data_IF_788062766649
#
_entry.id   IF_788062766649
#
_cell.length_a   1.000
_cell.length_b   1.000
_cell.length_c   1.000
_cell.angle_alpha   90.00
_cell.angle_beta   90.00
_cell.angle_gamma   90.00
#
_symmetry.space_group_name_H-M   'P 1'
#
loop_
_entity.id
_entity.type
_entity.pdbx_description
1 polymer ?
#
# COMPACT_ATOMS: atom_id res chain seq x y z
N UNK A 1 10.83 -13.26 -14.82
CA UNK A 1 10.33 -12.11 -15.14
C UNK A 1 9.27 -11.68 -13.84
N UNK A 2 8.36 -12.50 -13.95
CA UNK A 2 6.97 -11.95 -12.80
C UNK A 2 7.56 -12.57 -11.62
N UNK A 3 8.30 -13.51 -10.73
CA UNK A 3 9.11 -13.51 -9.84
C UNK A 3 9.49 -12.66 -9.66
N UNK A 4 10.89 -12.10 -10.29
CA UNK A 4 11.44 -10.71 -9.86
C UNK A 4 10.88 -9.64 -10.01
N UNK A 5 9.46 -9.34 -10.80
CA UNK A 5 8.30 -8.25 -10.63
C UNK A 5 7.65 -8.34 -9.32
N UNK A 6 7.02 -9.66 -8.95
CA UNK A 6 6.67 -9.68 -8.15
C UNK A 6 7.09 -9.95 -6.59
N UNK A 7 8.20 -9.36 -6.42
CA UNK A 7 9.64 -9.29 -5.32
C UNK A 7 9.65 -7.68 -5.30
N UNK A 8 9.75 -7.41 -6.37
CA UNK A 8 9.90 -5.62 -6.44
C UNK A 8 8.59 -4.90 -6.07
N UNK A 9 7.19 -5.61 -6.38
CA UNK A 9 6.11 -4.83 -6.36
C UNK A 9 5.83 -4.69 -4.63
N UNK A 10 5.67 -6.62 -3.92
CA UNK A 10 5.42 -6.57 -2.72
C UNK A 10 6.48 -5.77 -1.80
N UNK A 11 7.87 -5.69 -1.73
CA UNK A 11 8.74 -4.73 -1.66
C UNK A 11 8.26 -3.24 -1.59
N UNK A 12 7.78 -2.53 -2.57
CA UNK A 12 7.06 -1.69 -2.47
C UNK A 12 6.25 -1.51 -1.64
N UNK A 13 5.00 -2.09 -1.41
CA UNK A 13 4.14 -1.74 -0.75
C UNK A 13 4.25 -2.17 0.40
N UNK A 14 5.16 -3.28 0.91
CA UNK A 14 5.28 -3.18 2.30
C UNK A 14 6.43 -1.96 3.09
N UNK A 15 6.95 -1.24 2.33
CA UNK A 15 7.33 0.04 2.59
C UNK A 15 6.35 1.24 3.11
N UNK A 16 5.60 0.99 1.91
CA UNK A 16 4.28 2.09 2.17
C UNK A 16 3.38 1.72 3.23
N UNK A 17 3.04 0.47 3.23
CA UNK A 17 2.08 0.36 4.60
C UNK A 17 2.70 0.71 6.07
N UNK A 18 4.07 0.17 5.77
CA UNK A 18 4.70 0.29 7.33
C UNK A 18 5.02 2.10 7.61
N UNK A 19 4.94 3.18 6.84
CA UNK A 19 4.91 4.62 6.52
C UNK A 19 3.75 4.80 7.26
N UNK A 20 2.69 4.51 6.39
CA UNK A 20 0.88 4.80 6.85
C UNK A 20 0.81 4.27 8.27
N UNK A 21 1.54 3.13 9.12
CA UNK A 21 1.20 3.15 10.11
C UNK A 21 1.85 3.50 10.97
N UNK A 22 3.20 4.03 10.79
CA UNK A 22 3.83 5.02 11.60
C UNK A 22 3.27 6.47 11.88
N UNK A 23 2.66 6.82 10.59
CA UNK A 23 1.72 8.22 10.62
C UNK A 23 0.35 8.55 10.96
N UNK A 24 -0.06 7.34 10.77
CA UNK A 24 -1.24 7.25 11.66
C UNK A 24 -1.37 7.19 12.87
N UNK A 25 -0.31 6.91 13.53
CA UNK A 25 -0.49 7.24 15.34
C UNK A 25 -0.58 8.80 15.67
N UNK A 26 0.16 9.81 14.22
CA UNK A 26 1.07 10.65 14.83
C UNK A 26 -0.44 12.01 14.26
N UNK A 27 -1.55 11.05 13.27
CA UNK A 27 -2.28 11.72 12.48
C UNK A 27 -3.49 12.42 13.73
N UNK A 28 -4.36 13.32 13.22
CA UNK A 28 -5.51 13.74 13.90
C UNK A 28 -6.49 12.95 12.91
N UNK A 29 -6.55 12.25 11.38
CA UNK A 29 -7.39 12.00 11.09
C UNK A 29 -7.12 10.99 10.18
N UNK A 30 -7.70 9.84 10.04
CA UNK A 30 -7.19 8.73 8.95
C UNK A 30 -6.94 9.33 7.79
N UNK A 31 -7.53 9.95 7.45
CA UNK A 31 -7.25 10.71 5.92
C UNK A 31 -6.05 11.70 5.59
N UNK A 32 -5.58 12.11 6.44
CA UNK A 32 -4.76 13.03 6.49
C UNK A 32 -3.02 12.34 6.47
N UNK A 33 -3.24 11.28 7.12
CA UNK A 33 -2.64 10.26 7.26
C UNK A 33 -2.04 9.44 5.89
N UNK A 34 -3.01 9.24 5.08
CA UNK A 34 -3.09 8.84 4.02
C UNK A 34 -2.67 9.52 2.85
N UNK A 35 -3.20 10.98 2.93
CA UNK A 35 -2.39 11.91 1.89
C UNK A 35 -1.11 12.29 2.44
N UNK A 36 -0.58 12.37 3.56
CA UNK A 36 0.48 12.57 3.85
C UNK A 36 1.94 11.60 3.28
N UNK A 37 1.37 10.07 3.57
CA UNK A 37 2.06 8.85 3.59
C UNK A 37 2.00 8.62 2.07
N UNK A 38 0.69 9.35 0.92
CA UNK A 38 0.67 9.01 -0.46
C UNK A 38 1.97 10.06 -1.10
N UNK A 39 2.21 11.58 0.01
CA UNK A 39 3.21 12.70 -0.89
C UNK A 39 4.82 12.19 -0.71
N UNK A 40 4.38 11.35 0.77
CA UNK A 40 5.86 11.19 1.04
C UNK A 40 6.66 10.02 0.51
N UNK A 41 6.12 9.10 0.06
CA UNK A 41 6.21 8.15 -0.79
C UNK A 41 6.12 7.83 -1.81
N UNK A 42 5.74 8.84 -2.95
CA UNK A 42 5.65 9.02 -4.53
C UNK A 42 6.92 9.82 -4.73
N UNK A 43 7.36 10.49 -4.44
CA UNK A 43 8.97 11.52 -5.15
C UNK A 43 9.86 9.51 -4.73
N UNK A 44 10.33 8.69 -3.67
CA UNK A 44 11.10 8.26 -4.06
C UNK A 44 10.37 6.78 -4.72
N UNK A 45 9.52 5.98 -4.72
CA UNK A 45 9.02 5.21 -5.15
C UNK A 45 9.01 5.59 -7.06
N UNK A 46 8.54 6.92 -7.39
CA UNK A 46 8.78 7.06 -8.67
C UNK A 46 10.12 6.97 -9.43
N UNK A 47 11.17 7.70 -8.33
CA UNK A 47 12.48 7.90 -9.02
C UNK A 47 13.56 6.18 -8.80
N UNK A 48 13.03 5.54 -8.04
CA UNK A 48 13.52 4.04 -8.24
C UNK A 48 13.11 3.28 -9.58
N UNK A 49 11.23 3.92 -9.73
CA UNK A 49 10.71 2.88 -10.82
C UNK A 49 11.44 3.48 -12.31
N UNK A 50 11.78 5.23 -12.44
CA UNK A 50 12.27 5.45 -13.73
C UNK A 50 13.84 5.23 -13.51
N UNK A 51 14.80 4.95 -12.47
CA UNK A 51 15.78 4.82 -12.79
C UNK A 51 16.05 3.23 -12.87
N UNK A 52 15.05 2.52 -12.40
CA UNK A 52 15.19 1.15 -13.27
C UNK A 52 14.98 0.86 -14.27
N UNK A 53 13.61 2.06 -14.91
CA UNK A 53 13.43 1.34 -16.16
C UNK A 53 14.50 1.97 -17.43
N UNK A 54 15.02 2.98 -17.18
CA UNK A 54 15.84 3.53 -17.62
C UNK A 54 17.24 2.76 -17.65
N UNK A 55 17.97 2.16 -16.39
CA UNK A 55 18.79 1.33 -16.76
C UNK A 55 18.24 -0.37 -17.27
N UNK A 56 17.01 -0.16 -17.40
CA UNK A 56 17.02 -2.10 -18.37
C UNK A 56 16.48 -0.98 -19.67
N UNK A 57 16.17 0.05 -19.99
CA UNK A 57 16.58 0.54 -21.29
C UNK A 57 17.49 -0.12 -22.75
N UNK A 58 18.49 0.13 -22.45
CA UNK A 58 19.45 -0.54 -23.50
C UNK A 58 19.64 -1.89 -23.44
N UNK A 59 19.00 -3.10 -22.75
CA UNK A 59 18.65 -4.49 -23.03
C UNK A 59 17.46 -4.69 -23.07
N UNK A 60 16.53 -3.21 -22.92
CA UNK A 60 15.05 -3.63 -24.10
C UNK A 60 15.02 -3.22 -25.32
N UNK A 61 16.14 -2.39 -25.64
CA UNK A 61 16.42 -1.93 -27.26
C UNK A 61 17.45 -2.85 -27.88
N UNK A 62 18.08 -4.33 -26.95
CA UNK A 62 18.69 -5.07 -27.88
C UNK A 62 20.30 -4.40 -28.20
N UNK A 63 20.55 -3.44 -26.96
CA UNK A 63 22.16 -2.48 -27.60
C UNK A 63 22.85 -3.17 -26.93
N UNK A 64 23.80 -3.97 -27.31
CA UNK A 64 25.37 -4.24 -27.10
C UNK A 64 26.29 -3.18 -27.31
N UNK A 65 26.68 -2.47 -25.92
CA UNK A 65 28.16 -1.63 -26.25
C UNK A 65 29.04 -2.66 -25.81
N UNK A 66 29.89 -2.92 -26.74
CA UNK A 66 31.38 -3.57 -26.76
C UNK A 66 32.32 -2.55 -26.98
N UNK A 67 32.67 -2.55 -25.35
CA UNK A 67 33.90 -1.54 -24.68
C UNK A 67 35.13 -1.88 -25.03
N UNK A 68 35.51 -3.04 -25.83
CA UNK A 68 37.00 -3.35 -26.53
C UNK A 68 36.56 -2.90 -27.76
N UNK A 69 35.59 -3.35 -28.46
CA UNK A 69 35.74 -2.89 -30.10
C UNK A 69 35.14 -1.30 -30.37
N UNK A 70 34.79 -0.81 -29.59
CA UNK A 70 33.65 0.69 -29.43
C UNK A 70 32.60 0.71 -30.47
N UNK A 71 32.36 -0.67 -30.70
CA UNK A 71 31.20 -1.21 -31.64
C UNK A 71 29.90 -1.07 -30.64
N UNK A 72 28.70 -0.45 -31.36
CA UNK A 72 27.32 -1.00 -30.89
C UNK A 72 26.95 -1.85 -31.75
N UNK A 73 26.73 -3.04 -31.21
CA UNK A 73 25.49 -4.57 -32.15
C UNK A 73 24.20 -4.57 -31.71
N UNK A 74 23.89 -4.71 -32.52
CA UNK A 74 22.02 -4.78 -31.83
C UNK A 74 21.48 -6.34 -32.54
N UNK A 75 21.65 -6.74 -31.40
CA UNK A 75 20.55 -8.15 -31.47
C UNK A 75 21.82 -9.10 -31.59
N UNK A 76 22.69 -9.28 -30.59
CA UNK A 76 23.32 -10.06 -30.32
C UNK A 76 22.78 -11.50 -29.94
N UNK A 77 23.48 -12.99 -30.32
CA UNK A 77 22.29 -14.26 -29.91
C UNK A 77 22.28 -13.99 -27.99
N UNK A 78 23.82 -13.56 -27.83
CA UNK A 78 23.17 -13.58 -25.89
C UNK A 78 22.48 -12.85 -25.26
N UNK A 79 22.30 -11.64 -26.04
CA UNK A 79 20.89 -10.62 -25.40
C UNK A 79 19.72 -11.05 -25.71
N UNK A 80 19.39 -11.59 -26.66
CA UNK A 80 17.85 -11.92 -27.18
C UNK A 80 17.28 -12.68 -25.60
N UNK A 81 18.14 -13.47 -25.24
CA UNK A 81 17.78 -14.33 -23.52
C UNK A 81 16.95 -13.05 -22.87
N UNK A 82 17.85 -12.03 -22.68
CA UNK A 82 17.94 -11.09 -21.41
C UNK A 82 16.78 -9.96 -22.09
N UNK A 83 16.81 -9.34 -23.77
CA UNK A 83 15.42 -8.50 -23.67
C UNK A 83 14.03 -9.26 -23.62
N UNK A 84 14.11 -10.08 -23.34
CA UNK A 84 12.40 -10.59 -23.17
C UNK A 84 12.45 -10.06 -21.17
N UNK A 85 13.33 -11.09 -20.39
CA UNK A 85 12.99 -10.72 -19.45
C UNK A 85 13.07 -9.20 -18.56
N UNK A 86 14.12 -8.11 -19.59
CA UNK A 86 13.80 -6.87 -19.38
C UNK A 86 12.77 -5.95 -19.59
N UNK A 87 12.21 -6.66 -20.75
CA UNK A 87 11.08 -5.79 -21.09
C UNK A 87 10.31 -6.21 -20.25
N UNK A 88 9.80 -7.34 -19.58
CA UNK A 88 8.73 -7.65 -19.00
C UNK A 88 8.83 -7.07 -17.84
N UNK A 89 10.06 -7.00 -17.21
CA UNK A 89 10.25 -6.08 -15.81
C UNK A 89 10.28 -4.72 -15.96
N UNK A 90 10.73 -4.38 -17.32
CA UNK A 90 10.58 -2.86 -17.46
C UNK A 90 9.37 -2.24 -17.37
N UNK A 91 8.26 -2.65 -18.47
CA UNK A 91 6.85 -2.73 -18.35
C UNK A 91 6.08 -2.85 -17.23
N UNK A 92 5.90 -4.21 -17.00
CA UNK A 92 5.38 -4.13 -15.76
C UNK A 92 5.72 -4.07 -14.56
N UNK A 93 6.51 -3.28 -14.23
CA UNK A 93 7.30 -2.73 -13.07
C UNK A 93 6.34 -1.27 -13.44
N UNK A 94 6.20 -0.33 -14.70
CA UNK A 94 5.88 0.78 -14.83
C UNK A 94 4.00 0.73 -14.60
N UNK A 95 3.76 -0.38 -15.04
CA UNK A 95 2.58 -0.75 -14.72
C UNK A 95 2.44 -1.22 -13.41
N UNK A 96 3.01 -2.14 -12.78
CA UNK A 96 2.43 -2.24 -11.32
C UNK A 96 2.90 -0.83 -10.48
N UNK A 97 3.89 0.18 -10.69
CA UNK A 97 3.62 1.17 -10.08
C UNK A 97 2.36 1.98 -9.96
N UNK A 98 2.17 2.45 -10.91
CA UNK A 98 0.89 2.96 -11.30
C UNK A 98 -0.47 2.73 -10.52
N UNK A 99 -0.49 1.15 -11.09
CA UNK A 99 -1.86 -0.08 -9.57
C UNK A 99 -1.23 0.58 -8.82
N UNK A 100 -0.14 0.17 -7.96
CA UNK A 100 0.23 0.10 -6.53
C UNK A 100 -0.23 1.90 -6.21
N UNK A 101 0.78 2.75 -6.61
CA UNK A 101 0.04 4.51 -6.69
C UNK A 101 -1.80 4.46 -6.07
N UNK A 102 -2.00 3.48 -6.85
CA UNK A 102 -4.24 4.33 -6.72
C UNK A 102 -4.57 3.16 -6.41
N UNK A 103 -4.12 1.88 -5.63
CA UNK A 103 -4.88 0.81 -5.47
C UNK A 103 -4.50 1.10 -3.66
N UNK A 104 -3.34 1.29 -3.46
CA UNK A 104 -3.15 1.32 -1.92
C UNK A 104 -3.66 2.38 -1.20
N UNK A 105 -3.79 3.76 -1.51
CA UNK A 105 -4.37 4.63 -0.90
C UNK A 105 -5.79 4.20 -1.00
N UNK A 106 -6.38 3.45 -2.12
CA UNK A 106 -7.87 3.45 -1.75
C UNK A 106 -8.10 2.06 -0.78
N UNK A 107 -7.41 1.07 -0.72
CA UNK A 107 -7.13 0.03 0.12
C UNK A 107 -7.22 0.66 1.22
N UNK A 108 -6.04 1.28 2.12
CA UNK A 108 -6.33 2.12 3.46
C UNK A 108 -7.59 3.00 4.00
N UNK A 109 -8.21 3.43 2.59
CA UNK A 109 -9.31 4.69 2.78
C UNK A 109 -10.56 3.39 3.38
N UNK A 110 -10.48 1.87 2.43
CA UNK A 110 -11.17 0.80 2.89
C UNK A 110 -11.06 0.61 4.13
N UNK A 111 -10.08 0.17 4.79
CA UNK A 111 -9.26 -0.31 6.00
C UNK A 111 -9.52 0.43 6.92
N UNK A 112 -9.35 1.78 6.53
CA UNK A 112 -9.91 2.97 7.81
C UNK A 112 -11.78 3.17 8.12
N UNK A 113 -12.36 3.20 6.87
CA UNK A 113 -14.05 3.34 6.76
C UNK A 113 -14.38 2.01 7.17
N UNK A 114 -14.03 1.01 7.54
CA UNK A 114 -14.58 -0.61 7.84
C UNK A 114 -13.77 -0.79 9.31
N UNK A 115 -13.07 0.11 9.95
CA UNK A 115 -12.15 0.64 11.34
C UNK A 115 -13.29 1.64 11.89
N UNK A 116 -14.39 2.40 11.32
CA UNK A 116 -15.00 3.31 11.88
C UNK A 116 -16.37 2.89 11.85
N UNK A 117 -16.69 2.05 10.88
CA UNK A 117 -18.24 1.29 10.91
C UNK A 117 -17.93 0.15 12.07
N UNK A 118 -16.97 -0.48 12.19
CA UNK A 118 -16.67 -1.54 13.18
C UNK A 118 -17.11 -0.63 14.48
N UNK A 119 -16.28 0.33 14.79
CA UNK A 119 -16.06 0.84 16.21
C UNK A 119 -17.85 1.62 16.65
N UNK A 120 -18.40 2.27 15.43
CA UNK A 120 -19.94 2.74 15.43
C UNK A 120 -21.10 1.47 15.99
N UNK A 121 -20.87 0.08 15.13
CA UNK A 121 -21.18 -1.04 15.60
C UNK A 121 -20.54 -1.29 16.70
N UNK A 122 -20.35 -1.68 17.48
CA UNK A 122 -19.77 -1.76 18.77
C UNK A 122 -20.28 -0.89 19.91
N UNK A 123 -20.70 0.87 19.67
CA UNK A 123 -20.95 1.46 20.23
C UNK A 123 -22.76 1.65 20.29
N UNK A 124 -23.03 0.90 19.66
CA UNK A 124 -24.35 1.05 18.89
C UNK A 124 -24.92 -0.49 20.22
N UNK A 125 -23.90 -1.23 20.17
CA UNK A 125 -24.70 -2.49 21.25
C UNK A 125 -24.67 -1.62 22.91
N UNK A 126 -26.09 -1.90 23.18
CA UNK A 126 -26.02 -1.50 24.36
C UNK A 126 -25.47 -2.53 25.42
N UNK A 127 -24.68 -1.54 26.50
CA UNK A 127 -23.94 -2.65 27.27
C UNK A 127 -25.19 -3.24 28.18
N UNK A 128 -24.89 -4.37 28.41
CA UNK A 128 -25.72 -5.54 28.84
C UNK A 128 -25.53 -5.05 30.60
N UNK A 129 -25.01 -4.47 31.30
CA UNK A 129 -24.54 -3.66 32.52
C UNK A 129 -25.50 -2.28 32.56
N UNK A 130 -25.95 -1.34 31.73
CA UNK A 130 -27.17 -0.80 32.23
C UNK A 130 -28.20 -0.79 32.15
N UNK A 131 -28.62 -2.08 33.22
CA UNK A 131 -30.33 -1.77 33.57
C UNK A 131 -30.59 -1.27 34.65
N UNK A 132 -30.88 -0.25 34.71
CA UNK A 132 -30.83 0.79 35.84
C UNK A 132 -31.94 -0.36 36.41
N UNK A 133 -31.06 -0.64 37.28
CA UNK A 133 -31.59 -1.32 39.16
C UNK A 133 -32.82 -0.42 39.29
N UNK A 134 -33.76 -0.68 39.58
CA UNK A 134 -35.24 -0.18 39.88
C UNK A 134 -34.83 0.26 41.54
N UNK A 135 -34.18 0.68 41.54
CA UNK A 135 -34.18 1.42 43.28
C UNK A 135 -35.49 1.80 43.24
N UNK A 136 -36.64 0.75 44.22
CA UNK A 136 -37.75 1.66 45.08
C UNK A 136 -38.73 0.77 45.01
N UNK A 137 -38.78 -0.53 45.18
CA UNK A 137 -40.21 -0.73 45.66
C UNK A 137 -39.90 -0.76 47.22
N UNK A 138 -40.35 0.56 47.77
CA UNK A 138 -40.33 0.44 49.46
C UNK A 138 -41.83 -0.41 49.47
N UNK A 139 -41.28 -1.37 50.62
CA UNK A 139 -42.94 -2.47 50.90
C UNK A 139 -43.50 -1.07 51.97
N UNK A 140 -44.88 -0.70 51.17
CA UNK A 140 -46.07 -0.36 51.85
C UNK A 140 -45.89 -1.51 53.19
N UNK A 141 -45.27 -0.99 54.27
CA UNK A 141 -46.15 -2.31 55.63
C UNK A 141 -45.77 -1.69 56.68
N UNK A 142 -46.13 0.26 56.51
CA UNK A 142 -46.11 1.07 57.61
C UNK A 142 -47.48 1.79 57.87
N UNK A 143 -48.66 1.16 57.49
CA UNK A 143 -49.35 2.05 57.36
C UNK A 143 -51.05 1.04 58.21
N UNK A 144 -50.80 0.69 59.41
CA UNK A 144 -51.75 0.21 60.02
C UNK A 144 -51.31 -0.46 61.29
N UNK A 145 -51.08 0.83 62.41
CA UNK A 145 -51.36 0.77 63.55
C UNK A 145 -51.62 2.37 64.17
#
# INVERSE_FOLDING_TARGET
>A
GVIALAGIVVNNNIVLIDTFDRLNEDASTPMDAILRTGAQRLRPVLLTTVTTILGLMPMVLSMNIDFVTREVLIGAPSTQWWTQLSTAIAFGLAFATVLTLIVTPCSLMVRANVAEWRARRRASKPSEGDIPMLKGTRPLREAAE
#
